data_IF_122308771812
#
_entry.id   IF_122308771812
#
_cell.length_a   1.000
_cell.length_b   1.000
_cell.length_c   1.000
_cell.angle_alpha   90.00
_cell.angle_beta   90.00
_cell.angle_gamma   90.00
#
_symmetry.space_group_name_H-M   'P 1'
#
loop_
_entity.id
_entity.type
_entity.pdbx_description
1 polymer ?
#
# COMPACT_ATOMS: atom_id res chain seq x y z
N UNK A 1 -6.88 13.30 -7.22
CA UNK A 1 -7.10 13.08 -5.57
C UNK A 1 -6.85 14.16 -4.89
N UNK A 2 -6.86 15.13 -3.56
CA UNK A 2 -6.53 15.87 -2.79
C UNK A 2 -5.51 15.40 -2.61
N UNK A 3 -4.08 15.78 -2.82
CA UNK A 3 -2.60 15.20 -2.17
C UNK A 3 -2.38 16.49 -0.38
N UNK A 4 -3.04 17.36 -0.45
CA UNK A 4 -3.05 18.01 1.05
C UNK A 4 -2.77 16.87 1.96
N UNK A 5 -3.25 15.84 2.08
CA UNK A 5 -3.71 14.43 2.94
C UNK A 5 -1.97 13.74 3.11
N UNK A 6 -1.51 14.12 1.58
CA UNK A 6 -0.49 13.16 2.35
C UNK A 6 1.05 13.49 3.37
N UNK A 7 1.14 15.06 3.52
CA UNK A 7 1.76 15.85 4.15
C UNK A 7 1.20 16.67 5.42
N UNK A 8 -0.36 16.64 5.37
CA UNK A 8 -0.76 17.87 6.40
C UNK A 8 -0.71 16.61 7.95
N UNK A 9 -0.58 17.59 8.58
CA UNK A 9 -0.19 17.72 10.57
C UNK A 9 -1.30 16.37 10.84
N UNK A 10 -2.71 17.76 10.53
CA UNK A 10 -4.12 16.91 11.14
C UNK A 10 -3.88 15.00 10.77
N UNK A 11 -3.72 14.57 9.75
CA UNK A 11 -3.28 12.97 9.05
C UNK A 11 -2.24 12.40 9.69
N UNK A 12 -0.92 12.83 10.06
CA UNK A 12 -0.22 12.25 10.73
C UNK A 12 -0.84 11.12 11.77
N UNK A 13 -1.58 11.12 12.36
CA UNK A 13 -2.59 9.78 13.29
C UNK A 13 -2.38 8.69 12.24
N UNK A 14 -2.78 8.47 11.34
CA UNK A 14 -3.40 7.61 10.21
C UNK A 14 -2.51 6.97 9.25
N UNK A 15 -0.76 7.62 9.91
CA UNK A 15 0.22 7.65 8.68
C UNK A 15 1.54 6.97 9.27
N UNK A 16 1.06 6.27 10.70
CA UNK A 16 2.60 5.35 11.18
C UNK A 16 2.29 3.73 10.59
N UNK A 17 3.12 4.03 9.07
CA UNK A 17 3.00 2.54 8.08
C UNK A 17 3.75 1.35 9.33
N UNK A 18 4.47 1.43 10.31
CA UNK A 18 4.94 0.39 10.88
C UNK A 18 3.69 0.11 11.89
N UNK A 19 2.89 0.57 12.28
CA UNK A 19 1.60 0.52 12.90
C UNK A 19 0.65 -0.33 12.03
N UNK A 20 0.59 -0.17 10.91
CA UNK A 20 0.14 -0.94 9.87
C UNK A 20 0.55 -1.99 9.20
N UNK A 21 1.94 -2.32 8.87
CA UNK A 21 2.74 -3.53 8.79
C UNK A 21 2.49 -4.62 9.92
N UNK A 22 2.56 -3.72 11.15
CA UNK A 22 2.74 -4.80 12.22
C UNK A 22 1.03 -4.60 12.80
N UNK A 23 -0.10 -5.01 11.81
CA UNK A 23 -1.03 -5.70 12.27
C UNK A 23 -1.49 -6.66 12.61
N UNK A 24 -2.30 -7.31 13.02
CA UNK A 24 -2.16 -8.65 13.16
C UNK A 24 -2.86 -9.65 12.13
N UNK A 25 -4.11 -9.01 11.29
CA UNK A 25 -4.57 -9.18 9.99
C UNK A 25 -3.69 -8.96 9.25
N UNK A 26 -2.55 -9.63 8.70
CA UNK A 26 -1.38 -9.91 8.20
C UNK A 26 -1.74 -10.03 6.45
N UNK A 27 -2.69 -10.77 6.16
CA UNK A 27 -3.11 -10.05 4.84
C UNK A 27 -4.24 -9.68 4.25
N UNK A 28 -3.48 -8.62 3.16
CA UNK A 28 -5.03 -7.71 2.70
C UNK A 28 -4.67 -7.48 1.29
N UNK A 29 -6.03 -7.34 0.69
CA UNK A 29 -6.36 -7.65 -1.02
C UNK A 29 -5.89 -5.83 -1.45
N UNK A 30 -5.71 -6.08 -2.77
CA UNK A 30 -5.90 -4.57 -3.56
C UNK A 30 -7.10 -4.37 -3.84
N UNK A 31 -7.84 -3.79 -3.63
CA UNK A 31 -9.25 -3.30 -4.31
C UNK A 31 -9.15 -2.76 -4.99
N UNK A 32 -8.30 -1.11 -5.17
CA UNK A 32 -8.80 -0.57 -5.72
C UNK A 32 -7.20 0.09 -6.50
N UNK A 33 -6.83 0.37 -7.53
CA UNK A 33 -5.79 1.31 -8.05
C UNK A 33 -6.12 2.20 -9.22
N UNK A 34 -5.40 3.51 -9.22
CA UNK A 34 -5.47 4.18 -10.35
C UNK A 34 -4.50 4.07 -11.51
N UNK A 35 -3.58 2.90 -11.50
CA UNK A 35 -2.82 2.51 -12.29
C UNK A 35 -3.13 1.05 -13.07
N UNK A 36 -2.34 0.61 -14.02
CA UNK A 36 -2.52 -0.84 -14.43
C UNK A 36 -0.91 -1.45 -14.29
N UNK A 37 -0.93 -2.62 -13.88
CA UNK A 37 0.71 -3.62 -13.53
C UNK A 37 0.11 -4.50 -14.56
N UNK A 38 0.96 -4.89 -15.60
CA UNK A 38 1.32 -5.58 -16.74
C UNK A 38 2.50 -6.87 -16.80
N UNK A 39 2.08 -7.97 -16.62
CA UNK A 39 3.45 -9.10 -17.19
C UNK A 39 3.42 -9.37 -18.31
N UNK A 40 4.21 -9.49 -19.23
CA UNK A 40 3.89 -9.98 -20.86
C UNK A 40 2.88 -9.69 -21.21
N UNK A 41 2.08 -8.12 -21.31
CA UNK A 41 0.88 -7.70 -21.67
C UNK A 41 -0.41 -7.90 -20.68
N UNK A 42 -0.21 -8.64 -19.97
CA UNK A 42 -1.08 -9.27 -19.37
C UNK A 42 -1.70 -8.46 -18.00
N UNK A 43 -2.84 -7.93 -17.77
CA UNK A 43 -2.90 -7.45 -16.45
C UNK A 43 -3.63 -8.23 -15.10
N UNK A 44 -2.75 -7.78 -14.48
CA UNK A 44 -2.82 -7.88 -13.12
C UNK A 44 -4.24 -8.40 -12.29
N UNK A 45 -4.79 -9.32 -11.72
CA UNK A 45 -5.90 -9.22 -10.79
C UNK A 45 -5.47 -9.98 -9.54
N UNK A 46 -6.91 -10.33 -8.78
CA UNK A 46 -6.55 -10.57 -7.24
C UNK A 46 -5.15 -10.38 -6.69
N UNK A 47 -4.67 -9.66 -6.61
CA UNK A 47 -3.95 -9.18 -5.88
C UNK A 47 -4.22 -9.34 -4.57
N UNK A 48 -2.83 -9.57 -4.07
CA UNK A 48 -2.71 -9.66 -2.41
C UNK A 48 -1.20 -9.50 -1.52
N UNK A 49 -1.54 -9.09 -0.59
CA UNK A 49 0.12 -8.89 0.00
C UNK A 49 -0.49 -9.76 1.31
N UNK A 50 0.52 -10.48 1.91
CA UNK A 50 0.62 -11.47 3.02
C UNK A 50 1.89 -10.86 3.81
N UNK A 51 2.36 -10.53 5.22
CA UNK A 51 3.11 -9.62 5.77
C UNK A 51 3.55 -10.96 6.62
N UNK A 52 4.80 -11.51 6.50
CA UNK A 52 5.65 -12.67 6.86
C UNK A 52 6.23 -12.40 8.51
N UNK A 53 6.20 -11.03 8.63
CA UNK A 53 6.86 -10.32 9.89
C UNK A 53 7.84 -9.35 9.62
N UNK A 54 8.02 -8.69 10.80
CA UNK A 54 9.41 -7.92 11.14
C UNK A 54 10.36 -8.26 11.54
N UNK A 55 11.88 -8.24 10.16
CA UNK A 55 13.04 -8.78 10.73
C UNK A 55 13.99 -7.59 10.80
N UNK A 56 14.03 -6.64 10.85
CA UNK A 56 14.73 -6.00 11.79
C UNK A 56 13.93 -4.49 12.20
N UNK A 57 14.19 -3.38 13.00
CA UNK A 57 13.32 -2.12 13.35
C UNK A 57 12.56 -1.56 12.14
N UNK A 58 12.79 -1.58 10.70
CA UNK A 58 12.45 -0.84 10.39
C UNK A 58 11.99 -1.63 8.66
N UNK A 59 12.35 -3.24 8.93
CA UNK A 59 11.98 -3.99 7.91
C UNK A 59 11.61 -5.07 7.69
N UNK A 60 10.24 -5.24 6.78
CA UNK A 60 9.76 -6.62 6.95
C UNK A 60 9.61 -7.37 5.48
N UNK A 61 9.31 -8.77 6.18
CA UNK A 61 9.47 -9.73 4.89
C UNK A 61 8.02 -10.33 4.57
N UNK A 62 7.15 -10.05 2.97
CA UNK A 62 6.01 -10.33 2.97
C UNK A 62 6.25 -10.94 1.54
N UNK A 63 5.08 -11.67 1.42
CA UNK A 63 4.63 -11.83 0.18
C UNK A 63 3.48 -11.57 -0.58
N UNK A 64 3.84 -11.45 -2.26
CA UNK A 64 3.02 -10.73 -2.45
C UNK A 64 2.45 -12.03 -4.15
N UNK A 65 1.08 -11.73 -3.78
CA UNK A 65 0.63 -12.92 -5.15
C UNK A 65 -0.43 -11.97 -5.77
N UNK A 66 -0.47 -12.73 -6.83
CA UNK A 66 -1.25 -11.96 -8.52
C UNK A 66 -1.43 -13.40 -9.41
N UNK A 67 -2.42 -12.87 -9.92
CA UNK A 67 -3.02 -13.67 -11.47
C UNK A 67 -2.63 -12.99 -12.11
N UNK A 68 -2.36 -13.71 -13.99
CA UNK A 68 -2.09 -12.90 -14.87
C UNK A 68 -3.20 -13.06 -15.52
N UNK A 69 -4.71 -12.25 -15.68
CA UNK A 69 -5.96 -12.26 -17.13
C UNK A 69 -6.62 -12.71 -15.79
N UNK A 70 -7.98 -12.66 -16.53
CA UNK A 70 -9.20 -12.97 -15.64
C UNK A 70 -9.23 -14.49 -15.75
N UNK A 71 -9.46 -15.01 -16.47
CA UNK A 71 -9.42 -16.32 -16.97
C UNK A 71 -8.36 -17.35 -16.57
N UNK A 72 -7.10 -16.92 -16.60
CA UNK A 72 -5.59 -17.59 -16.91
C UNK A 72 -5.56 -17.47 -14.84
N UNK A 73 -5.19 -19.18 -14.28
CA UNK A 73 -5.33 -19.35 -12.96
C UNK A 73 -4.09 -19.39 -12.48
N UNK A 74 -2.99 -18.73 -13.28
CA UNK A 74 -1.64 -18.92 -13.20
C UNK A 74 -1.29 -17.41 -12.08
N UNK A 75 -1.65 -18.20 -10.83
CA UNK A 75 -0.36 -17.44 -9.47
C UNK A 75 0.26 -17.20 -9.63
N UNK A 76 1.25 -15.96 -9.59
CA UNK A 76 2.23 -15.55 -9.32
C UNK A 76 2.53 -14.88 -7.75
N UNK A 77 3.64 -15.42 -7.72
CA UNK A 77 3.53 -15.59 -5.89
C UNK A 77 5.22 -14.92 -5.98
N UNK A 78 5.39 -13.63 -5.19
CA UNK A 78 6.84 -12.93 -4.54
C UNK A 78 6.85 -12.56 -3.70
N UNK A 79 8.03 -13.27 -3.41
CA UNK A 79 8.79 -12.93 -2.11
C UNK A 79 9.28 -12.05 -1.69
N UNK A 80 9.14 -10.27 -0.87
CA UNK A 80 9.61 -8.85 -1.45
C UNK A 80 9.99 -8.23 0.02
N UNK A 81 10.28 -7.58 0.48
CA UNK A 81 10.48 -6.83 1.63
C UNK A 81 9.98 -5.71 1.18
N UNK A 82 9.60 -4.81 2.28
CA UNK A 82 8.96 -3.20 3.32
C UNK A 82 10.48 -2.63 3.82
N UNK A 83 11.27 -1.58 3.37
CA UNK A 83 11.66 -1.07 4.28
C UNK A 83 11.39 0.14 4.57
N UNK A 84 11.02 0.42 5.43
CA UNK A 84 9.98 1.71 6.52
C UNK A 84 10.93 2.85 6.42
N UNK A 85 10.70 4.25 6.36
CA UNK A 85 11.26 5.39 6.77
C UNK A 85 10.37 6.53 6.69
N UNK A 86 10.77 7.76 7.03
CA UNK A 86 10.21 8.98 7.28
C UNK A 86 10.26 10.12 5.98
N UNK A 87 9.29 9.97 5.20
CA UNK A 87 9.02 11.32 4.33
C UNK A 87 9.02 12.95 5.31
N UNK A 88 9.68 13.73 4.36
CA UNK A 88 8.85 14.93 4.83
C UNK A 88 10.11 15.65 5.96
N UNK A 89 11.02 16.74 5.51
CA UNK A 89 11.36 17.96 6.35
C UNK A 89 10.43 19.22 6.57
N UNK A 90 8.99 19.14 7.08
CA UNK A 90 8.15 20.50 6.23
C UNK A 90 7.83 20.59 8.15
N UNK A 91 8.56 21.79 8.57
CA UNK A 91 8.00 22.73 9.16
C UNK A 91 8.32 22.13 10.95
N UNK A 92 7.90 20.63 11.09
CA UNK A 92 7.73 19.88 12.10
C UNK A 92 8.28 18.19 11.81
N UNK A 93 9.65 17.88 12.21
CA UNK A 93 9.76 16.48 11.70
C UNK A 93 8.49 15.52 12.53
N UNK A 94 8.91 14.24 11.44
CA UNK A 94 7.75 13.20 11.62
C UNK A 94 9.00 11.93 12.72
N UNK A 95 7.84 12.00 14.01
CA UNK A 95 8.43 11.30 14.64
C UNK A 95 7.81 9.96 14.39
N UNK A 96 7.10 9.17 13.50
CA UNK A 96 6.61 7.95 12.84
C UNK A 96 7.45 7.98 11.96
N UNK A 97 7.60 6.41 10.99
CA UNK A 97 8.43 5.79 9.72
C UNK A 97 6.24 6.41 9.17
N UNK A 98 6.31 6.79 7.65
CA UNK A 98 5.05 7.04 7.12
C UNK A 98 5.06 6.13 5.67
N UNK A 99 6.46 6.05 5.25
CA UNK A 99 6.64 5.69 3.78
C UNK A 99 7.76 4.34 3.71
N UNK A 100 7.84 3.28 2.82
CA UNK A 100 8.38 1.95 2.86
C UNK A 100 8.91 1.89 1.19
N UNK A 101 9.96 1.61 0.96
CA UNK A 101 10.49 0.93 -0.44
C UNK A 101 9.71 -0.71 -0.64
N UNK A 102 9.36 -0.79 -1.83
CA UNK A 102 9.17 -2.08 -1.80
C UNK A 102 9.83 -2.56 -2.57
N UNK A 103 10.91 -3.85 -2.36
CA UNK A 103 11.96 -4.57 -2.85
C UNK A 103 11.91 -5.78 -2.98
N UNK A 104 12.95 -6.59 -3.71
CA UNK A 104 13.02 -7.64 -3.95
C UNK A 104 14.39 -8.22 -2.88
N UNK A 105 14.98 -6.99 -3.00
CA UNK A 105 16.74 -7.77 -2.56
C UNK A 105 16.62 -6.91 -1.03
N UNK A 106 17.02 -7.93 0.27
CA UNK A 106 16.81 -7.43 1.27
C UNK A 106 17.69 -5.98 1.38
N UNK A 107 18.86 -6.12 0.94
CA UNK A 107 20.23 -5.29 1.23
C UNK A 107 19.97 -4.32 0.34
N UNK A 108 19.14 -3.93 -0.93
CA UNK A 108 19.24 -2.70 -2.14
C UNK A 108 17.42 -2.11 -1.69
N UNK A 109 16.65 -1.61 -0.52
CA UNK A 109 15.97 -0.88 -0.36
C UNK A 109 15.84 0.03 -1.71
N UNK A 110 16.86 0.58 -2.16
CA UNK A 110 16.61 2.20 -2.63
C UNK A 110 16.23 1.65 -4.62
N UNK A 111 16.90 0.15 -4.92
CA UNK A 111 15.98 0.32 -6.03
C UNK A 111 14.85 -0.66 -5.82
N UNK A 112 13.73 -0.51 -5.07
CA UNK A 112 12.80 -0.75 -4.87
C UNK A 112 11.77 0.51 -5.21
N UNK A 113 10.28 0.07 -5.22
CA UNK A 113 9.12 1.14 -5.59
C UNK A 113 8.74 1.89 -4.11
N UNK A 114 8.73 3.28 -4.24
CA UNK A 114 8.68 4.10 -3.39
C UNK A 114 7.02 3.80 -2.85
N UNK A 115 6.60 4.18 -1.65
CA UNK A 115 5.13 4.12 -1.33
C UNK A 115 5.19 4.64 -0.05
N UNK A 116 3.94 5.72 -0.11
CA UNK A 116 3.48 6.45 1.02
C UNK A 116 2.20 6.34 1.93
N UNK A 117 2.48 5.83 2.59
CA UNK A 117 0.93 5.53 3.46
C UNK A 117 0.21 7.11 3.68
N UNK A 118 -0.57 7.09 3.14
CA UNK A 118 -1.90 8.41 2.79
C UNK A 118 -2.65 8.52 4.42
N UNK A 119 -3.23 6.42 4.60
CA UNK A 119 -4.11 6.82 5.54
C UNK A 119 -4.03 5.47 5.82
N UNK A 120 -4.31 4.70 7.48
CA UNK A 120 -4.89 3.79 7.73
C UNK A 120 -5.69 3.92 8.49
N UNK A 121 -7.00 3.06 8.97
CA UNK A 121 -8.20 3.08 9.74
C UNK A 121 -7.18 1.91 11.04
N UNK A 122 -5.93 1.51 10.84
CA UNK A 122 -5.25 0.56 11.52
C UNK A 122 -6.33 -0.73 11.72
N UNK A 123 -7.57 -0.63 11.11
CA UNK A 123 -8.47 -1.95 11.57
C UNK A 123 -8.90 -2.64 10.33
N UNK A 124 -9.42 -2.05 8.59
CA UNK A 124 -9.96 -2.07 7.68
C UNK A 124 -9.09 -2.27 6.66
N UNK A 125 -8.50 -0.77 6.45
CA UNK A 125 -7.35 -0.61 4.63
C UNK A 125 -6.61 0.13 5.11
N UNK A 126 -5.72 0.02 4.29
CA UNK A 126 -4.55 0.99 4.41
C UNK A 126 -4.52 1.94 2.70
N UNK A 127 -4.44 3.33 2.57
CA UNK A 127 -4.78 3.71 0.92
C UNK A 127 -2.70 3.88 1.18
N UNK A 128 -2.34 3.96 0.02
CA UNK A 128 -0.70 3.92 -0.11
C UNK A 128 -0.83 5.15 -1.37
N UNK A 129 0.10 5.69 -1.33
CA UNK A 129 0.56 6.63 -2.88
C UNK A 129 1.64 5.97 -3.35
N UNK A 130 1.94 5.54 -4.86
CA UNK A 130 3.08 5.38 -5.01
C UNK A 130 4.23 5.87 -6.04
N UNK A 131 5.05 7.27 -5.24
CA UNK A 131 5.95 8.00 -5.33
C UNK A 131 6.53 8.17 -6.74
N UNK A 132 6.91 6.66 -7.04
CA UNK A 132 7.99 6.28 -8.69
C UNK A 132 6.91 6.22 -9.69
N UNK A 133 5.59 6.52 -9.62
CA UNK A 133 4.34 6.50 -11.12
C UNK A 133 4.02 8.00 -10.83
N UNK A 134 3.92 8.33 -12.69
CA UNK A 134 2.85 9.50 -12.70
C UNK A 134 3.38 10.37 -11.78
N UNK A 135 4.65 11.20 -11.90
CA UNK A 135 4.71 12.09 -10.63
C UNK A 135 4.22 11.95 -8.74
N UNK A 136 3.86 10.79 -8.83
CA UNK A 136 3.85 10.52 -7.60
C UNK A 136 2.02 10.31 -7.21
N UNK A 137 0.99 10.20 -8.63
CA UNK A 137 0.02 11.02 -8.36
C UNK A 137 -0.66 9.81 -8.01
N UNK A 138 -0.66 8.30 -8.24
CA UNK A 138 -1.27 6.98 -8.39
C UNK A 138 -1.24 6.77 -7.05
N UNK A 139 -2.35 6.04 -6.77
CA UNK A 139 -2.94 5.26 -5.41
C UNK A 139 -3.05 3.81 -5.47
N UNK A 140 -3.38 3.05 -4.28
CA UNK A 140 -3.39 1.50 -4.26
C UNK A 140 -4.49 1.98 -2.84
N UNK A 141 -5.76 1.00 -2.87
CA UNK A 141 -6.27 0.61 -1.43
C UNK A 141 -5.88 -0.50 -1.28
N UNK A 142 -5.68 -1.01 -0.22
CA UNK A 142 -5.07 -2.43 0.00
C UNK A 142 -6.25 -2.69 1.50
N UNK A 143 -7.19 -3.75 1.67
CA UNK A 143 -8.29 -3.88 2.47
C UNK A 143 -7.45 -5.54 3.15
N UNK A 144 -7.81 -5.36 4.23
CA UNK A 144 -7.22 -6.65 5.25
C UNK A 144 -7.93 -7.66 5.22
N UNK A 145 -8.00 -8.66 4.75
CA UNK A 145 -8.68 -10.02 5.27
C UNK A 145 -10.12 -10.18 5.61
N UNK A 146 -9.83 -9.80 6.62
CA UNK A 146 -10.83 -10.12 8.06
C UNK A 146 -12.34 -9.00 7.18
N UNK A 147 -11.57 -7.31 6.97
CA UNK A 147 -12.73 -6.67 6.41
C UNK A 147 -13.17 -6.93 5.26
N UNK A 148 -12.43 -7.67 4.14
CA UNK A 148 -13.25 -8.36 2.58
C UNK A 148 -14.24 -9.01 3.02
N UNK A 149 -13.84 -10.33 4.11
CA UNK A 149 -14.58 -11.49 4.40
C UNK A 149 -15.99 -10.53 5.07
N UNK A 150 -15.93 -9.62 5.72
CA UNK A 150 -17.20 -9.45 6.45
C UNK A 150 -17.56 -8.34 5.78
N UNK A 151 -17.29 -7.32 4.23
CA UNK A 151 -17.80 -6.39 3.36
C UNK A 151 -17.65 -5.24 4.21
N UNK A 152 -16.35 -4.68 4.89
CA UNK A 152 -16.38 -3.95 6.19
C UNK A 152 -15.67 -2.86 6.07
N UNK A 153 -15.59 -2.18 4.38
CA UNK A 153 -14.72 -1.38 4.05
C UNK A 153 -15.42 -0.12 3.64
N UNK A 154 -16.16 -0.10 3.60
CA UNK A 154 -16.73 1.26 2.88
C UNK A 154 -16.02 2.79 3.29
N UNK A 155 -15.88 2.72 4.87
CA UNK A 155 -15.22 4.51 5.36
C UNK A 155 -13.59 4.21 4.37
N UNK A 156 -13.04 3.10 4.33
CA UNK A 156 -11.40 3.10 3.23
C UNK A 156 -12.04 3.50 2.14
N UNK A 157 -13.18 2.83 1.32
CA UNK A 157 -13.13 3.38 0.08
C UNK A 157 -13.68 4.90 -0.38
N UNK A 158 -14.64 5.47 0.78
CA UNK A 158 -14.55 6.71 0.96
C UNK A 158 -13.44 7.64 1.05
N UNK A 159 -12.37 7.11 1.89
CA UNK A 159 -11.34 8.03 2.28
C UNK A 159 -10.23 8.03 1.09
N UNK A 160 -10.52 6.58 0.38
CA UNK A 160 -9.92 6.49 -1.01
C UNK A 160 -10.30 7.57 -2.21
N UNK A 161 -11.93 7.24 -2.59
CA UNK A 161 -11.88 8.17 -3.64
C UNK A 161 -11.52 9.78 -3.22
N UNK A 162 -11.75 9.97 -2.13
CA UNK A 162 -11.49 11.36 -1.52
C UNK A 162 -9.90 11.85 -1.54
N UNK A 163 -8.95 10.51 -1.47
CA UNK A 163 -7.52 10.81 -1.81
C UNK A 163 -6.74 11.28 -2.77
N UNK A 164 -7.23 10.29 -3.62
CA UNK A 164 -7.00 9.69 -4.99
C UNK A 164 -8.17 10.04 -6.14
N UNK A 165 -9.00 10.45 -5.66
CA UNK A 165 -10.33 10.74 -6.93
C UNK A 165 -11.09 9.90 -6.87
N UNK A 166 -12.63 9.58 -7.24
CA UNK A 166 -13.32 8.73 -7.96
C UNK A 166 -12.70 8.69 -9.57
N UNK A 167 -11.73 7.36 -10.04
CA UNK A 167 -11.89 7.88 -11.60
C UNK A 167 -12.72 7.01 -11.79
N UNK A 168 -13.48 7.93 -12.96
CA UNK A 168 -14.79 6.71 -13.19
C UNK A 168 -14.39 5.93 -14.18
N UNK A 169 -13.61 4.63 -14.20
CA UNK A 169 -13.26 3.08 -14.43
C UNK A 169 -13.44 2.37 -13.27
N UNK A 170 -14.31 2.15 -13.18
CA UNK A 170 -14.96 0.79 -12.82
C UNK A 170 -15.26 -0.15 -14.12
#
# INVERSE_FOLDING_TARGET
>A
GNRDFDEHEGYRYAQDIQKALDNNDTKSWLIYRTYERRTNGIAHACVYVNIKGKKTTDRYEFEQGYTVGKENKTVIIKQLYATTYKTGVYNTPRTKDNAMYVHQYPDQPTLGFRYLLIYSDYKNGDILRVLDRNSGVECELYVHEAAVENGNFSDCEGMYEYACGSDDRR
#
